data_IF_146668850305
#
_entry.id   IF_146668850305
#
_cell.length_a   1.000
_cell.length_b   1.000
_cell.length_c   1.000
_cell.angle_alpha   90.00
_cell.angle_beta   90.00
_cell.angle_gamma   90.00
#
_symmetry.space_group_name_H-M   'P 1'
#
loop_
_entity.id
_entity.type
_entity.pdbx_description
1 polymer ?
#
# COMPACT_ATOMS: atom_id res chain seq x y z
N UNK A 1 -3.01 -30.92 -2.21
CA UNK A 1 -2.63 -29.06 -1.05
C UNK A 1 -2.93 -28.14 -2.29
N UNK A 2 -3.46 -27.30 -1.46
CA UNK A 2 -4.42 -26.44 -2.15
C UNK A 2 -3.13 -25.50 -2.61
N UNK A 3 -2.86 -25.04 -3.67
CA UNK A 3 -1.79 -23.91 -4.53
C UNK A 3 -2.41 -22.76 -4.10
N UNK A 4 -1.41 -21.70 -3.84
CA UNK A 4 -1.46 -20.86 -3.98
C UNK A 4 -2.06 -20.04 -4.95
N UNK A 5 -3.43 -19.01 -5.48
CA UNK A 5 -3.67 -18.75 -6.90
C UNK A 5 -2.43 -17.91 -7.96
N UNK A 6 -2.00 -18.23 -8.46
CA UNK A 6 -1.05 -17.69 -9.63
C UNK A 6 -1.29 -16.28 -9.81
N UNK A 7 -0.43 -15.20 -10.58
CA UNK A 7 -1.16 -14.25 -11.36
C UNK A 7 -1.93 -14.73 -12.63
N UNK A 8 -1.55 -15.63 -13.09
CA UNK A 8 -2.35 -15.98 -14.27
C UNK A 8 -4.01 -16.21 -14.08
N UNK A 9 -3.85 -17.10 -12.60
CA UNK A 9 -5.23 -16.99 -12.41
C UNK A 9 -6.31 -16.18 -12.15
N UNK A 10 -5.65 -15.14 -10.99
CA UNK A 10 -5.81 -13.71 -10.97
C UNK A 10 -7.08 -13.08 -11.73
N UNK A 11 -5.93 -12.92 -13.14
CA UNK A 11 -6.29 -12.63 -14.26
C UNK A 11 -7.10 -12.86 -14.72
N UNK A 12 -7.51 -14.27 -15.54
CA UNK A 12 -8.25 -15.03 -15.99
C UNK A 12 -9.61 -14.92 -14.93
N UNK A 13 -9.35 -14.78 -13.61
CA UNK A 13 -10.66 -14.59 -12.70
C UNK A 13 -11.55 -13.63 -13.28
N UNK A 14 -10.53 -12.03 -12.72
CA UNK A 14 -10.89 -10.95 -12.92
C UNK A 14 -11.47 -10.85 -14.45
N UNK A 15 -10.91 -11.23 -15.28
CA UNK A 15 -11.00 -11.00 -16.41
C UNK A 15 -13.15 -11.28 -16.61
N UNK A 16 -12.94 -12.77 -16.18
CA UNK A 16 -14.43 -13.72 -16.80
C UNK A 16 -15.54 -12.65 -15.85
N UNK A 17 -14.93 -12.21 -14.47
CA UNK A 17 -15.85 -11.76 -13.41
C UNK A 17 -16.17 -10.61 -13.52
N UNK A 18 -15.44 -9.47 -14.39
CA UNK A 18 -15.47 -8.33 -14.47
C UNK A 18 -15.91 -7.75 -15.91
N UNK A 19 -16.09 -8.86 -16.59
CA UNK A 19 -16.10 -8.58 -18.11
C UNK A 19 -15.06 -7.81 -19.24
N UNK A 20 -13.74 -7.95 -18.40
CA UNK A 20 -12.89 -6.72 -19.54
C UNK A 20 -12.30 -7.73 -20.06
N UNK A 21 -11.11 -6.93 -20.83
CA UNK A 21 -10.34 -7.70 -21.82
C UNK A 21 -9.15 -7.88 -20.86
N UNK A 22 -8.42 -8.62 -21.26
CA UNK A 22 -7.24 -8.69 -20.58
C UNK A 22 -6.33 -7.39 -20.92
N UNK A 23 -5.87 -6.28 -21.82
CA UNK A 23 -5.63 -5.50 -22.04
C UNK A 23 -6.05 -4.66 -20.92
N UNK A 24 -7.41 -4.91 -20.65
CA UNK A 24 -7.83 -3.70 -19.82
C UNK A 24 -7.78 -4.04 -18.37
N UNK A 25 -7.58 -4.78 -18.08
CA UNK A 25 -7.11 -5.83 -16.31
C UNK A 25 -5.85 -5.26 -16.45
N UNK A 26 -4.81 -5.83 -17.33
CA UNK A 26 -3.50 -5.12 -17.07
C UNK A 26 -3.13 -3.93 -17.48
N UNK A 27 -3.76 -3.09 -17.42
CA UNK A 27 -3.84 -1.19 -17.59
C UNK A 27 -4.28 -0.81 -15.87
N UNK A 28 -4.72 -1.25 -16.12
CA UNK A 28 -5.54 -1.19 -14.53
C UNK A 28 -4.82 -1.97 -13.68
N UNK A 29 -4.12 -3.19 -13.47
CA UNK A 29 -3.35 -3.47 -12.67
C UNK A 29 -2.23 -2.72 -12.33
N UNK A 30 -1.87 -2.31 -13.64
CA UNK A 30 -0.42 -1.72 -14.06
C UNK A 30 -0.59 -0.15 -13.26
N UNK A 31 -1.76 0.30 -13.24
CA UNK A 31 -1.88 1.95 -12.80
C UNK A 31 -1.77 1.83 -11.41
N UNK A 32 -3.08 0.56 -10.76
CA UNK A 32 -2.96 0.05 -9.51
C UNK A 32 -1.87 0.05 -8.67
N UNK A 33 -0.82 -0.79 -9.15
CA UNK A 33 0.14 -1.09 -8.88
C UNK A 33 1.40 0.27 -8.49
N UNK A 34 1.39 0.97 -9.50
CA UNK A 34 2.39 1.86 -9.80
C UNK A 34 1.98 2.90 -8.47
N UNK A 35 0.48 3.03 -8.28
CA UNK A 35 -0.19 3.80 -7.67
C UNK A 35 0.47 3.86 -6.07
N UNK A 36 0.61 2.21 -5.57
CA UNK A 36 0.43 1.61 -4.42
C UNK A 36 1.78 2.00 -4.21
N UNK A 37 2.98 1.33 -5.10
CA UNK A 37 4.38 1.29 -4.81
C UNK A 37 4.96 2.58 -4.74
N UNK A 38 4.18 4.01 -5.41
CA UNK A 38 4.69 5.37 -5.22
C UNK A 38 4.10 6.02 -3.43
N UNK A 39 2.87 5.25 -2.74
CA UNK A 39 2.10 5.32 -1.82
C UNK A 39 3.41 5.10 -0.89
N UNK A 40 3.44 3.71 -1.18
CA UNK A 40 4.08 3.01 -0.05
C UNK A 40 5.92 3.31 -0.05
N UNK A 41 6.44 4.32 -1.20
CA UNK A 41 7.74 4.51 -1.11
C UNK A 41 7.27 6.33 -0.48
N UNK A 42 6.76 6.94 -0.64
CA UNK A 42 6.74 8.46 -0.48
C UNK A 42 6.30 8.06 1.27
N UNK A 43 5.24 7.41 1.74
CA UNK A 43 5.39 7.19 3.28
C UNK A 43 5.96 6.62 3.97
N UNK A 44 6.64 5.37 3.36
CA UNK A 44 8.79 4.87 3.86
C UNK A 44 9.26 6.60 4.18
N UNK A 45 9.29 7.66 3.31
CA UNK A 45 10.39 8.35 3.29
C UNK A 45 9.95 9.56 4.41
N UNK A 46 8.46 9.51 4.59
CA UNK A 46 7.98 10.29 5.80
C UNK A 46 8.11 9.93 7.09
N UNK A 47 8.18 8.36 7.02
CA UNK A 47 8.59 7.50 8.19
C UNK A 47 10.01 7.84 9.02
N UNK A 48 11.14 7.76 7.30
CA UNK A 48 11.95 8.02 8.00
C UNK A 48 12.62 9.48 8.17
N UNK A 49 11.77 10.53 8.37
CA UNK A 49 11.64 11.68 8.13
C UNK A 49 12.42 12.12 7.13
N UNK A 50 12.79 11.69 6.00
CA UNK A 50 13.12 12.32 4.49
C UNK A 50 12.30 13.14 4.26
N UNK A 51 11.35 13.62 3.81
CA UNK A 51 10.47 14.54 3.94
C UNK A 51 9.44 14.87 4.77
N UNK A 52 8.99 16.51 4.37
CA UNK A 52 7.77 17.02 5.62
C UNK A 52 6.91 16.24 5.40
N UNK A 53 5.74 16.41 6.60
CA UNK A 53 4.46 15.93 6.26
C UNK A 53 3.79 16.54 5.27
N UNK A 54 3.66 17.66 4.87
CA UNK A 54 2.96 18.50 3.85
C UNK A 54 3.79 17.88 3.17
N UNK A 55 4.67 17.98 2.27
CA UNK A 55 5.44 16.88 1.05
C UNK A 55 4.32 15.63 1.36
N UNK A 56 4.26 14.94 2.65
CA UNK A 56 3.72 13.35 2.13
C UNK A 56 2.67 13.62 2.39
N UNK A 57 1.51 14.55 2.45
CA UNK A 57 0.13 15.26 2.20
C UNK A 57 0.17 15.38 0.77
N UNK A 58 0.99 16.13 0.17
CA UNK A 58 0.57 16.07 -0.98
C UNK A 58 1.20 15.18 -1.93
N UNK A 59 1.53 14.37 -1.82
CA UNK A 59 2.19 13.22 -2.49
C UNK A 59 0.70 11.93 -2.44
N UNK A 60 0.76 11.80 -1.15
CA UNK A 60 -0.38 10.10 -1.33
C UNK A 60 -1.69 10.71 -0.74
N UNK A 61 -1.75 12.01 -0.27
CA UNK A 61 -3.40 12.25 0.69
C UNK A 61 -3.08 12.27 2.18
N UNK A 62 -4.14 13.28 2.89
CA UNK A 62 -3.75 13.07 4.31
C UNK A 62 -4.57 11.85 4.94
N UNK A 63 -5.67 11.17 4.59
CA UNK A 63 -5.71 9.42 4.92
C UNK A 63 -4.53 8.83 5.23
N UNK A 64 -3.95 8.61 4.00
CA UNK A 64 -2.79 7.86 4.38
C UNK A 64 -1.65 7.80 5.02
N UNK A 65 -1.31 9.61 5.33
CA UNK A 65 -0.39 9.90 6.15
C UNK A 65 -0.96 9.86 7.79
N UNK A 66 -1.91 9.57 7.47
CA UNK A 66 -3.06 9.92 9.07
C UNK A 66 -2.79 8.35 9.74
N UNK A 67 -3.05 7.60 8.58
CA UNK A 67 -2.62 5.91 8.79
C UNK A 67 -1.17 6.15 9.74
N UNK A 68 -0.18 6.19 8.55
CA UNK A 68 0.98 6.57 8.55
C UNK A 68 1.63 6.26 10.59
N UNK A 69 0.46 8.20 10.62
CA UNK A 69 0.99 8.50 11.65
C UNK A 69 0.31 7.55 13.32
N UNK A 70 -1.10 6.82 12.67
CA UNK A 70 -1.07 6.40 13.79
C UNK A 70 -0.72 4.85 14.19
N UNK A 71 0.04 4.33 12.88
CA UNK A 71 0.90 2.74 13.06
C UNK A 71 2.38 3.32 14.08
N UNK A 72 2.75 4.21 13.72
CA UNK A 72 4.27 4.89 14.08
C UNK A 72 3.98 4.99 15.90
N UNK A 73 2.90 5.52 16.20
CA UNK A 73 2.70 6.08 17.81
C UNK A 73 2.01 4.48 18.41
N UNK A 74 1.11 3.68 17.64
CA UNK A 74 1.22 2.45 18.10
C UNK A 74 2.60 1.61 18.43
N UNK A 75 3.47 1.31 17.26
CA UNK A 75 4.72 0.60 17.41
C UNK A 75 5.90 1.61 18.32
N UNK A 76 5.19 2.79 18.50
CA UNK A 76 6.19 3.22 19.78
C UNK A 76 5.64 2.75 20.88
N UNK A 77 4.44 3.07 21.21
CA UNK A 77 4.02 2.82 22.45
C UNK A 77 3.84 1.14 22.79
N UNK A 78 3.87 0.56 21.74
CA UNK A 78 4.32 -1.28 22.01
C UNK A 78 5.18 -1.28 22.62
N UNK A 79 6.79 -0.54 22.11
CA UNK A 79 7.85 -0.63 22.05
C UNK A 79 8.10 -0.21 23.87
N UNK A 80 7.69 0.79 23.91
CA UNK A 80 7.52 1.77 25.33
C UNK A 80 7.24 0.19 26.36
N UNK A 81 6.17 -0.06 26.29
CA UNK A 81 5.63 -1.16 27.07
C UNK A 81 6.65 -2.39 27.03
N UNK A 82 7.28 -2.99 25.89
CA UNK A 82 7.98 -3.84 26.07
C UNK A 82 9.07 -3.55 26.93
N UNK A 83 9.72 -2.11 27.10
CA UNK A 83 11.01 -2.14 27.43
C UNK A 83 10.71 -2.26 28.98
N UNK A 84 9.36 -1.34 29.27
CA UNK A 84 9.23 -1.46 30.68
C UNK A 84 8.95 -3.26 31.60
N UNK A 85 8.95 -4.06 30.82
CA UNK A 85 9.02 -5.29 31.22
C UNK A 85 10.44 -6.06 31.78
#
# INVERSE_FOLDING_TARGET
>A
MPQKPSVATYLETLMRQTHKSEAEVLTLAFQTGLRQLWREHMLGRYVRREIAREEAVDAVGLPWVELADRQHTAMVEDLAWALEQ
#
